data_IF_224865365680
#
_entry.id   IF_224865365680
#
_cell.length_a   1.000
_cell.length_b   1.000
_cell.length_c   1.000
_cell.angle_alpha   90.00
_cell.angle_beta   90.00
_cell.angle_gamma   90.00
#
_symmetry.space_group_name_H-M   'P 1'
#
loop_
_entity.id
_entity.type
_entity.pdbx_description
1 polymer ?
#
# COMPACT_ATOMS: atom_id res chain seq x y z
N UNK A 1 13.62 -7.92 21.95
CA UNK A 1 12.79 -9.46 22.49
C UNK A 1 12.85 -9.29 24.22
N UNK A 2 11.58 -9.84 24.14
CA UNK A 2 11.24 -10.68 25.51
C UNK A 2 10.23 -11.68 25.43
N UNK A 3 10.21 -12.50 26.62
CA UNK A 3 9.27 -13.34 27.09
C UNK A 3 8.68 -13.66 28.17
N UNK A 4 7.58 -13.70 28.13
CA UNK A 4 6.47 -13.53 29.69
C UNK A 4 6.34 -15.29 29.86
N UNK A 5 6.97 -16.24 29.65
CA UNK A 5 6.49 -17.64 29.99
C UNK A 5 8.26 -18.60 30.27
N UNK A 6 9.07 -17.35 30.86
CA UNK A 6 10.42 -18.21 31.05
C UNK A 6 10.93 -18.78 29.74
N UNK A 7 10.94 -18.23 29.04
CA UNK A 7 12.10 -18.13 27.58
C UNK A 7 11.62 -19.71 26.98
N UNK A 8 10.36 -19.96 26.98
CA UNK A 8 9.48 -20.73 25.92
C UNK A 8 9.16 -19.99 24.37
N UNK A 9 8.29 -18.60 24.79
CA UNK A 9 8.01 -18.21 23.36
C UNK A 9 8.79 -16.66 23.79
N UNK A 10 9.64 -16.15 22.29
CA UNK A 10 9.88 -15.02 22.33
C UNK A 10 9.24 -14.10 21.07
N UNK A 11 9.13 -13.20 21.53
CA UNK A 11 8.22 -12.00 20.45
C UNK A 11 9.16 -10.98 20.46
N UNK A 12 9.37 -10.53 19.23
CA UNK A 12 10.21 -9.30 18.39
C UNK A 12 9.72 -8.67 17.73
N UNK A 13 9.72 -7.38 17.28
CA UNK A 13 8.77 -6.07 16.97
C UNK A 13 10.00 -6.15 15.45
N UNK A 14 9.71 -6.26 14.50
CA UNK A 14 10.24 -5.52 13.30
C UNK A 14 9.23 -5.06 12.67
N UNK A 15 9.95 -3.61 12.54
CA UNK A 15 9.48 -2.02 11.68
C UNK A 15 10.09 -1.77 10.38
N UNK A 16 9.97 -2.49 9.42
CA UNK A 16 10.44 -2.49 7.92
C UNK A 16 10.80 -0.68 8.07
N UNK A 17 11.27 -0.29 7.59
CA UNK A 17 11.63 1.15 6.67
C UNK A 17 10.82 1.07 5.07
N UNK A 18 10.34 2.16 5.25
CA UNK A 18 9.78 2.42 4.07
C UNK A 18 10.56 3.59 2.86
N UNK A 19 10.23 3.33 1.73
CA UNK A 19 9.38 2.51 1.05
C UNK A 19 10.23 0.91 0.37
N UNK A 20 9.82 -0.10 0.69
CA UNK A 20 9.69 -1.28 0.31
C UNK A 20 8.47 -2.07 -0.22
N UNK A 21 8.99 -2.58 -1.80
CA UNK A 21 8.24 -3.88 -2.13
C UNK A 21 9.36 -4.94 -2.47
N UNK A 22 9.02 -6.27 -1.52
CA UNK A 22 9.86 -7.52 -2.03
C UNK A 22 8.96 -8.48 -1.13
N UNK A 23 8.64 -9.30 -2.05
CA UNK A 23 7.78 -10.41 -1.74
C UNK A 23 9.03 -11.86 -1.43
N UNK A 24 10.03 -11.56 -0.82
CA UNK A 24 11.27 -12.20 -0.69
C UNK A 24 11.80 -12.26 0.82
N UNK A 25 11.59 -11.68 1.35
CA UNK A 25 11.79 -11.74 3.07
C UNK A 25 11.49 -12.95 3.64
N UNK A 26 12.80 -12.86 4.59
CA UNK A 26 13.07 -14.44 5.54
C UNK A 26 13.40 -14.01 6.69
N UNK A 27 12.71 -14.30 7.69
CA UNK A 27 13.43 -14.09 9.26
C UNK A 27 14.01 -15.44 9.61
N UNK A 28 15.33 -15.45 9.71
CA UNK A 28 16.04 -17.04 10.31
C UNK A 28 16.59 -16.60 11.78
N UNK A 29 16.42 -17.33 12.60
CA UNK A 29 16.96 -17.93 14.16
C UNK A 29 17.97 -18.47 13.73
N UNK A 30 19.22 -18.06 14.49
CA UNK A 30 20.26 -19.10 14.75
C UNK A 30 20.49 -19.38 15.97
N UNK A 31 20.07 -20.64 15.80
CA UNK A 31 19.58 -21.84 17.30
C UNK A 31 20.81 -21.70 18.35
N UNK A 32 22.34 -21.27 17.94
CA UNK A 32 23.22 -21.63 18.51
C UNK A 32 23.66 -20.98 19.58
N UNK A 33 22.69 -19.56 20.49
CA UNK A 33 22.47 -18.68 20.98
C UNK A 33 21.21 -19.37 21.94
N UNK A 34 20.88 -20.28 22.06
CA UNK A 34 19.46 -21.24 22.24
C UNK A 34 19.89 -22.12 23.37
N UNK A 35 19.93 -22.25 24.81
CA UNK A 35 20.03 -23.60 25.46
C UNK A 35 19.25 -23.74 26.32
N UNK A 36 19.23 -24.75 26.43
CA UNK A 36 18.06 -25.90 27.40
C UNK A 36 18.51 -25.34 28.89
N UNK A 37 17.54 -25.65 30.00
CA UNK A 37 17.82 -26.10 31.42
C UNK A 37 19.18 -26.38 32.15
N UNK A 38 19.14 -27.20 31.29
CA UNK A 38 20.80 -28.38 31.30
C UNK A 38 21.82 -27.68 30.66
N UNK A 39 21.58 -26.91 30.23
CA UNK A 39 22.74 -25.96 29.51
C UNK A 39 23.34 -26.25 28.01
N UNK A 40 22.31 -27.61 27.62
CA UNK A 40 22.86 -27.95 26.12
C UNK A 40 22.37 -26.77 25.21
N UNK A 41 23.74 -26.18 24.31
CA UNK A 41 23.05 -25.62 23.04
C UNK A 41 22.34 -26.03 22.09
N UNK A 42 21.50 -25.30 21.65
CA UNK A 42 21.19 -26.00 20.03
C UNK A 42 22.08 -25.58 19.09
N UNK A 43 21.73 -26.19 18.13
CA UNK A 43 22.35 -26.18 16.34
C UNK A 43 21.40 -26.17 15.71
N UNK A 44 22.54 -25.27 14.28
CA UNK A 44 21.85 -25.01 13.18
C UNK A 44 20.85 -23.91 13.62
N UNK A 45 19.69 -23.82 12.03
CA UNK A 45 19.03 -22.67 12.15
C UNK A 45 17.87 -22.78 11.70
N UNK A 46 16.78 -21.88 12.10
CA UNK A 46 15.52 -22.33 11.41
C UNK A 46 14.98 -20.99 10.51
N UNK A 47 14.71 -20.51 9.40
CA UNK A 47 13.91 -19.61 8.66
C UNK A 47 12.11 -19.94 8.63
N UNK A 48 12.15 -18.76 8.50
CA UNK A 48 10.05 -18.37 7.52
C UNK A 48 10.39 -18.94 6.59
N UNK A 49 9.15 -19.34 5.80
CA UNK A 49 8.32 -19.22 4.58
C UNK A 49 9.04 -17.53 4.02
N UNK A 50 9.20 -17.12 2.66
CA UNK A 50 9.33 -15.93 2.15
C UNK A 50 7.64 -15.21 2.79
N UNK A 51 7.74 -14.06 3.19
CA UNK A 51 6.94 -12.83 3.17
C UNK A 51 7.08 -11.67 2.72
N UNK A 52 5.70 -11.21 2.05
CA UNK A 52 5.73 -9.74 1.80
C UNK A 52 5.98 -8.53 2.64
N UNK A 53 6.70 -7.52 1.92
CA UNK A 53 6.68 -6.36 2.61
C UNK A 53 6.29 -5.63 1.37
N UNK A 54 5.41 -4.70 1.94
CA UNK A 54 4.52 -3.76 1.21
C UNK A 54 4.84 -2.05 1.97
N UNK A 55 5.46 -1.50 1.92
CA UNK A 55 5.25 -0.28 2.91
C UNK A 55 5.45 1.00 1.59
N UNK A 56 5.57 1.10 0.65
CA UNK A 56 5.45 2.40 -0.20
C UNK A 56 4.38 2.50 -0.38
N UNK A 57 4.08 4.11 -0.51
CA UNK A 57 2.81 4.27 -0.48
C UNK A 57 2.49 4.85 -1.95
N UNK A 58 1.43 4.63 -2.31
CA UNK A 58 0.80 4.91 -3.44
C UNK A 58 0.81 6.05 -3.92
N UNK A 59 1.46 6.02 -5.73
CA UNK A 59 1.68 7.07 -6.82
C UNK A 59 0.07 7.97 -6.20
N UNK A 60 -0.05 9.36 -6.32
CA UNK A 60 -1.08 9.78 -6.22
C UNK A 60 -1.88 9.94 -7.90
N UNK A 61 -3.06 9.57 -7.76
CA UNK A 61 -3.83 9.24 -8.75
C UNK A 61 -3.93 10.55 -10.30
N UNK A 62 -3.48 10.71 -10.87
CA UNK A 62 -3.83 11.79 -12.16
C UNK A 62 -5.23 11.87 -12.52
N UNK A 63 -5.64 13.19 -13.29
CA UNK A 63 -6.94 13.24 -13.59
C UNK A 63 -7.30 14.34 -14.71
N UNK A 64 -7.04 13.74 -16.13
CA UNK A 64 -7.19 15.09 -17.30
C UNK A 64 -8.38 14.61 -17.69
N UNK A 65 -8.99 15.53 -18.64
CA UNK A 65 -9.88 16.04 -19.40
C UNK A 65 -9.05 14.75 -20.95
N UNK A 66 -10.39 14.03 -21.29
CA UNK A 66 -9.73 13.01 -22.35
C UNK A 66 -9.61 13.94 -23.62
N UNK A 67 -10.83 15.18 -23.85
CA UNK A 67 -10.64 16.05 -25.07
C UNK A 67 -10.99 17.30 -24.59
N UNK A 68 -10.79 18.42 -24.51
CA UNK A 68 -11.34 19.94 -24.35
C UNK A 68 -12.41 19.82 -25.56
N UNK A 69 -14.01 20.16 -25.09
CA UNK A 69 -15.46 19.67 -26.70
C UNK A 69 -15.80 21.01 -26.54
N UNK A 70 -15.43 22.11 -25.18
CA UNK A 70 -16.22 23.43 -25.79
C UNK A 70 -15.82 24.10 -26.86
N UNK A 71 -16.05 25.28 -27.45
CA UNK A 71 -16.35 25.84 -27.97
C UNK A 71 -15.44 26.54 -28.44
N UNK A 72 -14.21 27.17 -27.36
CA UNK A 72 -13.05 27.78 -27.29
C UNK A 72 -11.66 26.28 -26.96
N UNK A 73 -10.80 26.41 -27.02
CA UNK A 73 -9.54 25.68 -26.45
C UNK A 73 -8.55 26.27 -25.49
N UNK A 74 -9.36 27.53 -25.17
CA UNK A 74 -8.52 28.45 -24.04
C UNK A 74 -9.19 29.00 -22.87
N UNK A 75 -10.52 28.60 -22.73
CA UNK A 75 -11.49 29.12 -21.08
C UNK A 75 -11.79 27.80 -20.77
N UNK A 76 -11.21 26.60 -20.88
CA UNK A 76 -11.28 25.74 -20.20
C UNK A 76 -12.77 25.18 -19.49
N UNK A 77 -13.60 25.29 -20.87
CA UNK A 77 -14.89 24.96 -20.94
C UNK A 77 -14.88 23.34 -21.24
N UNK A 78 -15.18 22.82 -21.30
CA UNK A 78 -15.61 20.57 -21.82
C UNK A 78 -17.16 21.03 -21.69
N UNK A 79 -17.61 20.14 -22.92
CA UNK A 79 -19.20 19.87 -22.96
C UNK A 79 -19.33 18.45 -22.88
N UNK A 80 -18.42 17.63 -22.99
CA UNK A 80 -18.25 16.17 -22.30
C UNK A 80 -17.47 16.00 -21.86
N UNK A 81 -17.23 15.67 -20.18
CA UNK A 81 -16.95 15.05 -18.97
C UNK A 81 -16.10 13.92 -19.40
N UNK A 82 -15.82 13.39 -20.19
CA UNK A 82 -14.66 12.19 -19.92
C UNK A 82 -13.34 12.23 -19.28
N UNK A 83 -12.92 11.47 -18.34
CA UNK A 83 -11.26 11.40 -17.90
C UNK A 83 -11.18 11.06 -17.94
N UNK A 84 -9.40 10.98 -18.37
CA UNK A 84 -8.31 9.68 -18.60
C UNK A 84 -7.98 9.87 -16.87
N UNK A 85 -7.98 8.64 -16.33
CA UNK A 85 -7.29 8.30 -14.88
C UNK A 85 -5.79 7.77 -14.87
N UNK A 86 -4.79 8.08 -14.22
CA UNK A 86 -3.34 7.57 -14.42
C UNK A 86 -3.22 7.32 -12.82
N UNK A 87 -2.00 6.31 -12.67
CA UNK A 87 -1.45 6.13 -11.71
C UNK A 87 -2.16 5.12 -10.82
N UNK A 88 -2.81 4.55 -11.23
CA UNK A 88 -3.78 3.64 -10.67
C UNK A 88 -2.87 2.16 -9.88
N UNK A 89 -2.89 2.00 -9.08
CA UNK A 89 -1.81 0.90 -8.41
C UNK A 89 -3.07 -0.44 -8.79
N UNK A 90 -2.24 -1.30 -8.89
CA UNK A 90 -2.83 -3.02 -9.45
C UNK A 90 -3.78 -3.48 -8.09
N UNK A 91 -4.76 -3.47 -8.39
CA UNK A 91 -5.84 -3.71 -7.50
C UNK A 91 -6.68 -2.15 -6.86
N UNK A 92 -6.30 -1.54 -6.90
CA UNK A 92 -6.81 -0.17 -6.50
C UNK A 92 -8.41 0.09 -7.12
N UNK A 93 -8.89 0.73 -6.25
CA UNK A 93 -10.58 0.87 -6.83
C UNK A 93 -10.39 2.67 -7.14
N UNK A 94 -10.87 2.82 -7.76
CA UNK A 94 -11.36 4.38 -8.62
C UNK A 94 -12.38 4.70 -8.28
N UNK A 95 -12.25 5.68 -7.56
CA UNK A 95 -14.09 6.22 -7.11
C UNK A 95 -13.70 8.26 -7.68
N UNK A 96 -14.92 8.66 -7.45
CA UNK A 96 -15.10 10.18 -8.04
C UNK A 96 -16.41 10.54 -6.97
N UNK A 97 -15.60 12.21 -7.10
CA UNK A 97 -16.06 13.16 -6.21
C UNK A 97 -16.60 13.92 -6.63
N UNK A 98 -17.69 14.70 -6.43
CA UNK A 98 -17.53 16.55 -7.16
C UNK A 98 -17.98 16.94 -5.76
N UNK A 99 -18.26 16.84 -4.67
CA UNK A 99 -18.48 17.42 -3.57
C UNK A 99 -17.17 17.73 -2.25
N UNK A 100 -16.28 17.10 -3.19
CA UNK A 100 -15.19 17.60 -2.08
C UNK A 100 -14.83 16.46 -0.90
N UNK A 101 -15.39 15.27 -1.49
CA UNK A 101 -15.22 14.17 -1.22
C UNK A 101 -16.44 14.06 -0.06
N UNK A 102 -17.09 14.07 0.16
CA UNK A 102 -18.50 13.80 0.76
C UNK A 102 -19.73 13.21 0.42
N UNK A 103 -19.45 12.26 -0.50
CA UNK A 103 -19.82 11.48 -1.69
C UNK A 103 -19.12 10.79 -2.94
N UNK A 104 -18.82 9.36 -3.40
CA UNK A 104 -18.38 9.03 -3.64
C UNK A 104 -18.72 7.99 -4.62
N UNK A 105 -18.63 7.85 -5.91
CA UNK A 105 -19.16 6.68 -7.25
C UNK A 105 -18.05 6.30 -7.65
N UNK A 106 -18.19 4.72 -8.55
CA UNK A 106 -17.30 4.29 -9.61
C UNK A 106 -17.45 4.78 -10.77
N UNK A 107 -18.31 5.44 -10.95
CA UNK A 107 -18.68 6.49 -12.38
C UNK A 107 -18.52 8.19 -12.20
N UNK A 108 -17.76 8.52 -12.94
CA UNK A 108 -18.12 9.64 -13.11
C UNK A 108 -18.67 10.44 -13.62
N UNK A 109 -19.96 11.14 -13.36
CA UNK A 109 -20.79 12.05 -13.75
C UNK A 109 -20.49 13.69 -13.51
N UNK A 110 -20.12 14.66 -15.15
CA UNK A 110 -19.52 15.82 -14.73
C UNK A 110 -20.97 16.54 -14.32
N UNK A 111 -21.40 16.89 -13.11
CA UNK A 111 -22.80 18.41 -12.56
C UNK A 111 -21.87 19.54 -13.21
N UNK A 112 -23.02 19.89 -14.13
CA UNK A 112 -22.69 21.58 -14.91
C UNK A 112 -22.79 22.30 -13.56
N UNK A 113 -21.90 23.43 -13.46
CA UNK A 113 -22.09 24.24 -12.67
C UNK A 113 -22.71 25.42 -12.16
N UNK A 114 -22.87 26.28 -11.40
CA UNK A 114 -23.58 27.48 -11.76
C UNK A 114 -22.71 28.27 -12.04
N UNK A 115 -22.67 29.09 -13.42
CA UNK A 115 -21.55 29.94 -14.23
C UNK A 115 -22.31 31.30 -14.07
#
# INVERSE_FOLDING_TARGET
MSSTDGGVTWTATFTPDAPIEDSSNQIRLNLSGVSDIAGNQGAGSVSTPNFAIDTSAPVAPGATLASDTGSSNSDAITQVGNLNITGIESGATVEYSVDGGSSWTGSFTAVEGDN
#
